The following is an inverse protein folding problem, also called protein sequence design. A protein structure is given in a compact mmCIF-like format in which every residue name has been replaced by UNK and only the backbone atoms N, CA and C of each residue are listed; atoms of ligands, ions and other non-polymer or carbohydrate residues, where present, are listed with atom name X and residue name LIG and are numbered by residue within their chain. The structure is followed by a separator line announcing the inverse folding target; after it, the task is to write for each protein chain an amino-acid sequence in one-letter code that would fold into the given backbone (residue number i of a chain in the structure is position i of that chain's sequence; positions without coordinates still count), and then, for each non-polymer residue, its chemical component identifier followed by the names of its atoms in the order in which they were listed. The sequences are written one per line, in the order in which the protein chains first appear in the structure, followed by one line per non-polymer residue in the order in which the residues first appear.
data_IF_857112425962
#
_entry.id   IF_857112425962
#
_cell.length_a   1.000
_cell.length_b   1.000
_cell.length_c   1.000
_cell.angle_alpha   90.00
_cell.angle_beta   90.00
_cell.angle_gamma   90.00
#
_symmetry.space_group_name_H-M   'P 1'
#
loop_
_entity.id
_entity.type
_entity.pdbx_description
1 polymer ?
#
# COMPACT_ATOMS: atom_id res chain seq x y z
N UNK A 1 35.24 -4.15 0.88
CA UNK A 1 34.03 -2.51 0.84
C UNK A 1 33.92 -2.90 -0.46
N UNK A 2 31.92 -2.80 -0.80
CA UNK A 2 31.90 -2.80 -1.92
C UNK A 2 31.98 -1.36 -2.63
N UNK A 3 32.31 -1.44 -3.37
CA UNK A 3 32.62 0.17 -4.08
C UNK A 3 31.72 1.11 -4.09
N UNK A 4 31.58 2.26 -3.50
CA UNK A 4 30.20 3.30 -3.85
C UNK A 4 30.64 4.31 -5.33
N UNK A 5 30.09 3.78 -6.21
CA UNK A 5 29.96 4.40 -7.43
C UNK A 5 30.02 5.78 -6.95
N UNK A 6 31.41 6.88 -7.29
CA UNK A 6 31.40 7.69 -7.41
C UNK A 6 30.15 8.87 -7.03
N UNK A 7 29.05 8.51 -7.73
CA UNK A 7 27.68 9.68 -7.33
C UNK A 7 26.91 9.31 -6.26
N UNK A 8 26.94 8.43 -5.84
CA UNK A 8 26.26 8.06 -4.38
C UNK A 8 26.42 8.68 -3.16
N UNK A 9 27.92 8.28 -2.86
CA UNK A 9 28.93 8.83 -1.86
C UNK A 9 29.42 10.16 -1.48
N UNK A 10 28.88 11.04 -2.56
CA UNK A 10 29.19 13.05 -2.17
C UNK A 10 28.39 13.20 -0.71
N UNK A 11 28.65 14.50 -0.62
CA UNK A 11 27.61 14.88 0.39
C UNK A 11 26.00 15.64 0.09
N UNK A 12 26.53 16.15 -1.12
CA UNK A 12 25.37 15.96 -2.44
C UNK A 12 24.13 15.26 -2.74
N UNK A 13 24.57 13.34 -3.03
CA UNK A 13 23.80 13.05 -3.07
C UNK A 13 23.01 12.04 -1.92
N UNK A 14 23.63 12.54 -0.80
CA UNK A 14 23.16 12.38 0.72
C UNK A 14 22.37 13.41 0.69
N UNK A 15 22.21 14.46 0.75
CA UNK A 15 21.30 15.68 1.00
C UNK A 15 20.38 15.52 0.21
N UNK A 16 20.68 15.61 -1.29
CA UNK A 16 19.35 15.07 -2.36
C UNK A 16 18.38 14.26 -1.84
N UNK A 17 19.12 12.85 -0.89
CA UNK A 17 18.28 11.94 -0.68
C UNK A 17 17.47 11.96 0.65
N UNK A 18 18.00 13.21 1.03
CA UNK A 18 17.57 13.56 2.47
C UNK A 18 15.86 14.53 2.24
N UNK A 19 16.28 15.13 1.41
CA UNK A 19 15.33 16.24 0.56
C UNK A 19 14.40 15.45 0.02
N UNK A 20 14.07 14.64 -0.93
CA UNK A 20 13.38 13.40 -1.68
C UNK A 20 12.53 12.46 -0.34
N UNK A 21 13.06 12.01 0.69
CA UNK A 21 13.13 11.63 1.71
C UNK A 21 12.09 12.61 2.72
N UNK A 22 11.88 13.85 3.09
CA UNK A 22 10.92 14.72 3.28
C UNK A 22 10.50 15.40 3.15
N UNK A 23 10.55 15.51 1.56
CA UNK A 23 9.32 16.09 0.89
C UNK A 23 8.53 14.97 -0.12
N UNK A 24 8.52 13.31 0.35
CA UNK A 24 7.65 12.08 0.03
C UNK A 24 7.41 12.20 1.52
N UNK A 25 7.87 12.13 2.81
CA UNK A 25 6.70 12.30 3.99
C UNK A 25 5.79 12.92 4.26
N UNK A 26 6.19 14.18 4.08
CA UNK A 26 4.99 14.99 3.76
C UNK A 26 3.62 14.94 2.84
N UNK A 27 4.33 14.52 1.27
CA UNK A 27 3.28 14.41 0.48
C UNK A 27 2.48 13.16 0.82
N UNK A 28 3.01 11.97 1.81
CA UNK A 28 2.21 11.06 1.80
C UNK A 28 1.30 11.05 3.34
N UNK A 29 1.83 12.01 3.80
CA UNK A 29 1.52 12.02 5.43
C UNK A 29 -0.33 13.40 5.25
N UNK A 30 0.32 14.24 4.48
CA UNK A 30 -1.13 15.51 3.65
C UNK A 30 -1.57 14.63 2.96
N UNK A 31 -1.53 14.13 2.00
CA UNK A 31 -2.72 13.40 1.08
C UNK A 31 -3.42 12.58 2.16
N UNK A 32 -2.76 11.72 2.88
CA UNK A 32 -3.51 10.42 2.80
C UNK A 32 -4.27 10.84 4.19
N UNK A 33 -3.55 11.75 5.22
CA UNK A 33 -4.76 12.70 5.91
C UNK A 33 -5.82 13.29 5.71
N UNK A 34 -5.81 14.05 4.47
CA UNK A 34 -7.25 14.91 3.68
C UNK A 34 -7.64 13.47 3.55
N UNK A 35 -7.27 12.80 3.00
CA UNK A 35 -8.03 11.27 2.39
C UNK A 35 -8.96 11.01 3.57
N UNK A 36 -8.49 10.82 4.90
CA UNK A 36 -9.42 10.32 5.93
C UNK A 36 -9.99 11.46 6.45
N UNK A 37 -9.53 12.91 6.83
CA UNK A 37 -10.63 13.80 7.25
C UNK A 37 -11.92 13.43 5.85
N UNK A 38 -12.00 13.72 4.75
CA UNK A 38 -12.52 13.98 3.74
C UNK A 38 -13.90 12.65 3.99
N UNK A 39 -13.06 11.42 4.15
CA UNK A 39 -14.15 9.93 3.82
C UNK A 39 -14.52 10.19 5.84
N UNK A 40 -14.08 10.65 6.76
CA UNK A 40 -14.58 11.07 8.47
C UNK A 40 -16.19 11.58 8.12
N UNK A 41 -15.72 12.86 7.31
CA UNK A 41 -16.97 13.78 7.61
C UNK A 41 -17.88 13.70 6.76
N UNK A 42 -17.76 12.58 5.41
CA UNK A 42 -18.97 12.47 4.73
C UNK A 42 -19.88 11.17 5.60
N UNK A 43 -20.60 11.78 6.08
CA UNK A 43 -21.33 10.82 7.11
C UNK A 43 -21.87 9.76 6.45
N UNK A 44 -22.27 9.42 5.15
CA UNK A 44 -22.48 7.63 4.46
C UNK A 44 -21.55 7.16 4.34
N UNK A 45 -21.46 6.44 5.94
CA UNK A 45 -20.38 4.97 6.02
C UNK A 45 -20.92 4.12 4.82
N UNK A 46 -20.90 4.27 3.55
CA UNK A 46 -20.97 2.90 2.62
C UNK A 46 -19.68 2.09 2.84
N UNK A 47 -19.52 0.74 2.86
CA UNK A 47 -18.20 -0.06 3.24
C UNK A 47 -17.19 0.33 2.18
N UNK A 48 -17.18 0.67 1.13
CA UNK A 48 -15.85 0.94 0.05
C UNK A 48 -15.38 2.34 1.03
N UNK A 49 -15.78 3.03 1.67
CA UNK A 49 -15.16 4.35 2.66
C UNK A 49 -14.23 3.55 3.66
N UNK A 50 -14.70 2.39 4.09
CA UNK A 50 -14.11 1.85 5.46
C UNK A 50 -12.82 1.27 4.88
N UNK A 51 -12.68 0.54 3.86
CA UNK A 51 -11.46 0.40 2.90
C UNK A 51 -10.55 1.02 2.43
N UNK A 52 -11.10 2.38 2.18
CA UNK A 52 -10.49 3.93 2.14
C UNK A 52 -9.76 4.27 3.25
N UNK A 53 -10.78 4.03 4.25
CA UNK A 53 -9.85 4.43 5.41
C UNK A 53 -8.75 3.71 6.12
N UNK A 54 -8.95 2.22 5.73
CA UNK A 54 -7.71 1.74 6.41
C UNK A 54 -6.76 1.26 5.55
N UNK A 55 -6.78 1.75 4.13
CA UNK A 55 -5.80 2.07 3.11
C UNK A 55 -4.83 3.28 3.82
N UNK A 56 -5.89 4.41 3.44
CA UNK A 56 -5.15 5.73 4.10
C UNK A 56 -4.33 5.66 5.68
N UNK A 57 -4.52 4.59 6.52
CA UNK A 57 -4.26 4.81 7.50
C UNK A 57 -2.51 4.31 7.54
N UNK A 58 -2.36 2.79 6.69
CA UNK A 58 -1.83 2.18 6.63
C UNK A 58 -0.73 3.11 6.06
N UNK A 59 -1.06 4.05 5.23
CA UNK A 59 -0.08 4.65 4.41
C UNK A 59 0.19 6.18 5.46
N UNK A 60 -0.61 6.52 6.16
CA UNK A 60 -0.04 7.36 7.10
C UNK A 60 0.71 7.02 7.75
N UNK A 61 0.88 5.66 8.47
CA UNK A 61 1.94 5.23 9.60
C UNK A 61 3.25 4.77 8.70
N UNK A 62 3.28 4.63 7.83
CA UNK A 62 4.81 4.59 6.80
C UNK A 62 5.54 6.25 6.75
N UNK A 63 4.50 7.25 6.50
CA UNK A 63 4.51 8.39 6.23
C UNK A 63 4.82 9.06 7.59
N UNK A 64 4.71 8.78 8.71
CA UNK A 64 5.08 9.10 10.36
C UNK A 64 5.92 8.61 10.91
N UNK A 65 6.04 7.35 10.52
CA UNK A 65 7.14 6.19 11.46
C UNK A 65 8.09 5.99 11.09
N UNK A 66 8.01 5.13 9.54
CA UNK A 66 9.37 4.43 8.71
C UNK A 66 9.86 5.46 7.95
N UNK A 67 9.47 6.62 6.91
CA UNK A 67 10.21 7.58 6.54
C UNK A 67 11.18 8.70 7.19
N UNK A 68 10.18 9.12 8.03
CA UNK A 68 10.84 10.26 9.09
C UNK A 68 11.99 9.38 9.97
N UNK A 69 12.05 7.95 10.39
CA UNK A 69 12.89 7.24 11.12
C UNK A 69 14.10 7.60 10.65
N UNK A 70 13.74 7.10 9.01
CA UNK A 70 14.96 7.03 7.76
C UNK A 70 15.69 8.09 7.76
N UNK A 71 14.88 9.81 7.88
CA UNK A 71 15.48 10.44 7.80
C UNK A 71 16.32 10.75 8.99
N UNK A 72 15.89 10.64 10.10
CA UNK A 72 16.54 10.53 11.24
C UNK A 72 17.91 10.03 11.15
N UNK A 73 18.22 9.11 10.77
CA UNK A 73 18.97 8.03 10.70
C UNK A 73 20.53 8.49 9.39
N UNK A 74 19.74 8.80 8.61
CA UNK A 74 20.63 9.56 7.39
C UNK A 74 21.27 11.09 8.08
N UNK A 75 20.22 11.89 8.59
CA UNK A 75 20.87 13.34 9.37
C UNK A 75 22.06 12.95 10.59
N UNK A 76 21.49 11.86 11.50
CA UNK A 76 22.54 11.35 12.47
C UNK A 76 24.07 10.96 11.88
N UNK A 77 24.07 10.18 10.54
CA UNK A 77 24.96 9.99 10.11
C UNK A 77 25.86 10.87 9.59
N UNK A 78 25.49 11.80 9.10
CA UNK A 78 25.75 12.69 8.18
C UNK A 78 26.47 14.12 9.48
N UNK A 79 25.51 14.15 10.87
CA UNK A 79 26.54 15.00 11.38
C UNK A 79 27.67 13.86 12.23
N UNK A 80 27.33 13.32 12.75
CA UNK A 80 27.80 12.81 13.85
C UNK A 80 29.34 11.95 14.11
N UNK A 81 29.09 11.06 12.10
CA UNK A 81 29.72 10.48 11.65
C UNK A 81 29.77 9.01 12.77
N UNK A 82 29.26 9.05 13.30
CA UNK A 82 29.13 7.46 13.84
C UNK A 82 28.12 7.06 14.06
N UNK A 83 27.95 5.84 13.41
CA UNK A 83 27.26 4.79 12.93
C UNK A 83 25.63 4.46 14.40
N UNK A 84 24.62 4.86 14.47
CA UNK A 84 24.06 4.56 15.27
C UNK A 84 23.83 2.72 15.35
N UNK A 85 23.95 2.39 16.97
CA UNK A 85 23.35 0.86 17.11
C UNK A 85 22.77 0.16 16.58
N UNK A 86 21.67 0.49 15.47
CA UNK A 86 20.54 -0.10 14.39
C UNK A 86 21.11 -0.10 13.37
N UNK A 87 22.31 0.22 13.06
CA UNK A 87 22.78 0.26 11.40
C UNK A 87 23.35 -0.81 11.30
N UNK A 88 23.08 -1.28 10.14
CA UNK A 88 24.14 -2.28 9.63
C UNK A 88 25.51 -2.39 10.29
N UNK A 89 25.96 -3.91 10.95
CA UNK A 89 27.76 -4.08 11.72
C UNK A 89 27.74 -3.42 12.58
N UNK A 90 26.65 -2.75 13.31
CA UNK A 90 26.89 -2.22 14.34
C UNK A 90 27.59 -3.23 15.62
N UNK A 91 28.63 -2.80 16.06
CA UNK A 91 29.29 -3.80 17.02
C UNK A 91 29.04 -4.86 17.95
N UNK A 92 30.23 -5.62 17.75
CA UNK A 92 30.08 -6.52 18.73
C UNK A 92 29.43 -7.05 20.66
N UNK A 93 29.64 -5.61 20.80
CA UNK A 93 28.86 -5.28 22.13
C UNK A 93 27.15 -5.14 21.80
N UNK A 94 26.70 -6.28 21.60
CA UNK A 94 25.14 -6.66 21.47
C UNK A 94 25.10 -6.54 22.90
N UNK A 95 24.83 -5.22 23.65
CA UNK A 95 24.57 -5.14 25.23
C UNK A 95 23.02 -6.07 24.77
N UNK A 96 22.69 -6.96 25.69
CA UNK A 96 21.22 -7.85 25.60
C UNK A 96 20.75 -6.90 26.81
N UNK A 97 19.82 -6.50 26.03
CA UNK A 97 18.27 -5.66 26.63
C UNK A 97 17.71 -4.57 25.81
N UNK A 98 18.97 -4.17 24.84
CA UNK A 98 18.95 -2.34 24.29
C UNK A 98 17.49 -2.85 22.93
N UNK A 99 16.75 -2.29 23.06
CA UNK A 99 15.62 -2.04 22.40
C UNK A 99 16.40 -1.50 20.74
N UNK A 100 15.89 -2.08 19.78
CA UNK A 100 16.30 -1.63 18.81
C UNK A 100 15.68 -1.52 17.62
N UNK A 101 15.48 0.16 16.91
CA UNK A 101 13.86 0.62 16.44
C UNK A 101 13.79 0.30 15.46
N UNK A 102 14.78 -0.97 14.55
CA UNK A 102 14.55 -1.35 13.66
C UNK A 102 13.51 -2.93 13.58
N UNK A 103 13.42 -3.37 14.51
CA UNK A 103 12.62 -4.48 15.00
C UNK A 103 11.66 -3.70 15.35
N UNK A 104 10.78 -2.56 15.38
CA UNK A 104 9.81 -1.97 14.81
C UNK A 104 9.66 -1.60 13.96
N UNK A 105 10.38 -0.33 13.47
CA UNK A 105 10.13 0.00 11.93
C UNK A 105 10.23 -0.88 10.95
N UNK A 106 11.13 -1.53 10.62
CA UNK A 106 10.64 -2.86 9.36
C UNK A 106 9.65 -3.28 8.96
N UNK A 107 9.04 -4.27 10.28
CA UNK A 107 7.39 -4.83 10.60
C UNK A 107 6.80 -3.96 10.35
N UNK A 108 6.72 -2.44 10.78
CA UNK A 108 5.73 -1.62 10.31
C UNK A 108 5.38 -1.33 8.66
N UNK A 109 7.09 -0.90 7.88
CA UNK A 109 6.80 -1.36 6.90
C UNK A 109 6.22 -2.23 5.99
N UNK A 110 6.51 -3.65 6.40
CA UNK A 110 6.46 -4.37 5.23
C UNK A 110 4.88 -4.62 5.79
N UNK A 111 4.27 -4.71 7.17
CA UNK A 111 3.16 -4.88 7.76
C UNK A 111 2.03 -3.77 6.77
N UNK A 112 2.27 -2.23 6.59
CA UNK A 112 1.61 -1.48 6.19
C UNK A 112 1.26 -1.57 4.36
N UNK A 113 2.16 -2.32 3.88
CA UNK A 113 2.49 -3.13 2.80
C UNK A 113 1.56 -4.31 2.32
N UNK A 114 1.20 -4.77 2.95
CA UNK A 114 0.66 -5.81 2.94
C UNK A 114 -0.82 -5.98 3.13
N UNK A 115 -1.31 -5.27 4.59
CA UNK A 115 -2.62 -4.49 4.45
C UNK A 115 -3.01 -3.34 3.42
N UNK A 116 -2.09 -2.86 2.41
CA UNK A 116 -2.01 -1.89 1.63
C UNK A 116 -2.59 -3.15 0.29
N UNK A 117 -2.07 -3.84 0.16
CA UNK A 117 -2.39 -4.83 -1.28
C UNK A 117 -3.80 -5.59 -1.11
N UNK A 118 -4.03 -6.18 0.85
CA UNK A 118 -5.49 -7.17 1.07
C UNK A 118 -5.91 -6.16 1.23
N UNK A 119 -6.13 -4.21 1.20
CA UNK A 119 -7.00 -3.81 0.85
C UNK A 119 -7.76 -3.41 -0.29
N UNK A 120 -6.54 -3.60 -1.46
CA UNK A 120 -6.79 -3.49 -2.86
C UNK A 120 -7.67 -4.54 -3.38
N UNK A 121 -6.86 -5.83 -2.61
CA UNK A 121 -8.03 -7.16 -3.28
C UNK A 121 -8.92 -7.33 -2.36
N UNK A 122 -9.63 -7.09 -1.38
CA UNK A 122 -10.60 -6.90 -0.60
C UNK A 122 -11.74 -5.90 -1.20
N UNK A 123 -11.50 -4.37 -1.92
CA UNK A 123 -11.79 -3.33 -2.71
C UNK A 123 -12.45 -4.21 -3.55
N UNK A 124 -11.55 -4.85 -4.40
CA UNK A 124 -12.05 -5.85 -5.76
C UNK A 124 -13.09 -6.79 -5.78
N UNK A 125 -12.66 -7.62 -4.73
CA UNK A 125 -13.61 -8.62 -4.02
C UNK A 125 -15.38 -8.04 -3.95
N UNK A 126 -15.18 -7.05 -2.99
CA UNK A 126 -16.42 -5.98 -2.78
C UNK A 126 -17.36 -5.60 -4.00
N UNK A 127 -16.32 -4.97 -4.98
CA UNK A 127 -16.67 -4.56 -6.48
C UNK A 127 -17.36 -5.28 -7.39
N UNK A 128 -16.73 -7.00 -7.29
CA UNK A 128 -16.66 -8.15 -7.95
C UNK A 128 -18.18 -8.92 -8.09
N UNK A 129 -18.81 -8.60 -6.23
CA UNK A 129 -19.99 -9.05 -5.66
C UNK A 129 -20.74 -8.21 -6.20
N UNK A 130 -20.98 -6.94 -6.20
CA UNK A 130 -21.61 -5.94 -6.46
C UNK A 130 -21.72 -6.26 -7.99
N UNK A 131 -21.35 -5.95 -8.88
CA UNK A 131 -21.61 -6.40 -10.19
C UNK A 131 -22.11 -7.35 -10.71
N UNK A 132 -20.89 -8.96 -9.92
CA UNK A 132 -21.62 -10.45 -10.45
C UNK A 132 -23.04 -10.68 -9.78
N UNK A 133 -23.24 -10.42 -8.37
CA UNK A 133 -24.67 -10.33 -7.52
C UNK A 133 -25.22 -9.27 -6.85
N UNK A 134 -25.82 -8.56 -8.07
CA UNK A 134 -25.98 -6.96 -7.26
C UNK A 134 -27.09 -7.18 -6.84
N UNK A 135 -28.24 -8.01 -6.56
CA UNK A 135 -29.27 -8.69 -5.53
C UNK A 135 -29.28 -9.01 -4.72
N UNK A 136 -28.26 -9.45 -4.60
CA UNK A 136 -27.79 -10.11 -3.14
C UNK A 136 -26.43 -8.96 -2.27
N UNK A 137 -26.10 -8.12 -2.87
CA UNK A 137 -25.09 -7.13 -3.02
C UNK A 137 -25.12 -6.33 -1.34
N UNK A 138 -26.51 -5.85 -0.89
CA UNK A 138 -27.14 -5.63 0.52
C UNK A 138 -26.53 -6.41 1.44
N UNK A 139 -27.18 -8.00 1.22
CA UNK A 139 -27.04 -9.06 1.95
C UNK A 139 -25.98 -9.74 2.56
N UNK A 140 -24.51 -9.33 0.93
CA UNK A 140 -23.48 -9.80 1.34
C UNK A 140 -22.26 -9.04 1.79
N UNK A 141 -22.72 -7.59 1.76
CA UNK A 141 -21.89 -6.39 1.77
C UNK A 141 -22.52 -5.75 3.23
N UNK A 142 -22.24 -6.06 4.21
CA UNK A 142 -22.03 -5.88 5.40
C UNK A 142 -21.37 -4.90 6.27
N UNK A 143 -21.29 -3.80 6.98
CA UNK A 143 -20.17 -2.91 7.76
C UNK A 143 -19.67 -3.81 8.53
N UNK A 144 -20.30 -4.52 9.27
CA UNK A 144 -19.56 -5.74 10.31
C UNK A 144 -18.92 -6.79 9.69
N UNK A 145 -19.09 -6.93 8.52
CA UNK A 145 -18.08 -8.39 7.66
C UNK A 145 -16.87 -7.43 7.09
N UNK A 146 -17.55 -6.44 7.06
CA UNK A 146 -16.24 -5.16 6.08
C UNK A 146 -15.08 -4.80 7.18
N UNK A 147 -15.38 -4.79 8.42
CA UNK A 147 -14.63 -4.12 9.26
C UNK A 147 -14.18 -5.39 10.03
N UNK A 148 -14.78 -7.07 10.18
CA UNK A 148 -14.03 -7.93 10.48
C UNK A 148 -12.61 -8.36 9.59
N UNK A 149 -13.35 -7.95 7.98
CA UNK A 149 -12.33 -8.90 7.47
C UNK A 149 -11.24 -7.59 6.88
N UNK A 150 -10.98 -6.07 7.58
CA UNK A 150 -10.20 -4.98 7.52
C UNK A 150 -9.09 -5.55 8.68
N UNK A 151 -9.99 -5.68 10.10
CA UNK A 151 -9.16 -5.89 11.12
C UNK A 151 -8.13 -7.57 11.14
N UNK A 152 -8.82 -8.44 10.04
CA UNK A 152 -8.44 -9.88 9.91
C UNK A 152 -7.40 -9.41 9.02
N UNK A 153 -7.19 -8.91 8.18
CA UNK A 153 -6.19 -8.03 6.83
C UNK A 153 -5.03 -7.32 7.90
N UNK A 154 -5.31 -6.67 8.38
CA UNK A 154 -4.23 -6.25 9.67
C UNK A 154 -3.54 -7.13 10.57
N UNK A 155 -4.03 -7.79 10.90
CA UNK A 155 -3.49 -9.40 11.53
C UNK A 155 -2.45 -10.53 10.87
N UNK A 156 -3.26 -10.47 9.70
CA UNK A 156 -2.45 -11.45 8.88
C UNK A 156 -1.33 -10.69 8.45
N UNK A 157 -1.23 -9.81 7.81
CA UNK A 157 -0.26 -8.94 7.56
C UNK A 157 0.71 -8.34 8.32
N UNK A 158 0.48 -7.95 9.88
CA UNK A 158 1.79 -8.19 11.00
C UNK A 158 2.09 -9.31 11.33
N UNK A 159 1.67 -10.23 11.22
CA UNK A 159 1.66 -11.80 11.43
C UNK A 159 2.62 -12.56 10.22
N UNK A 160 2.16 -11.98 8.87
CA UNK A 160 2.89 -12.24 7.77
C UNK A 160 4.58 -11.50 7.81
N UNK A 161 4.54 -9.91 8.39
CA UNK A 161 5.67 -9.14 8.39
C UNK A 161 6.39 -9.72 9.58
N UNK A 162 6.06 -9.98 10.90
CA UNK A 162 6.99 -11.13 11.94
C UNK A 162 7.86 -12.02 11.49
N UNK A 163 6.79 -13.03 10.81
CA UNK A 163 7.14 -14.67 10.28
C UNK A 163 8.34 -14.80 10.40
N UNK A 164 9.46 -13.98 9.66
CA UNK A 164 10.75 -14.38 9.41
C UNK A 164 11.70 -14.10 10.86
N UNK A 165 11.31 -12.86 11.85
CA UNK A 165 11.85 -13.34 12.99
C UNK A 165 11.43 -14.49 14.09
N UNK A 166 10.44 -14.97 13.50
CA UNK A 166 9.89 -16.14 14.95
C UNK A 166 10.53 -17.64 14.44
N UNK A 167 10.24 -17.54 12.72
CA UNK A 167 9.25 -19.06 12.49
C UNK A 167 11.08 -19.35 12.01
N UNK A 168 12.10 -18.10 11.56
CA UNK A 168 13.39 -18.48 10.95
C UNK A 168 14.42 -18.79 11.74
N UNK A 169 14.48 -17.59 12.94
CA UNK A 169 15.89 -17.97 13.96
C UNK A 169 16.98 -16.98 13.53
N UNK A 170 17.03 -17.12 12.26
CA UNK A 170 18.32 -16.57 11.74
C UNK A 170 17.68 -15.42 10.92
N UNK A 171 17.12 -14.39 11.30
CA UNK A 171 16.75 -12.97 10.39
C UNK A 171 16.57 -12.06 11.73
N UNK A 172 17.45 -10.94 11.32
CA UNK A 172 17.18 -9.98 12.41
C UNK A 172 16.92 -8.31 11.38
N UNK A 173 16.31 -7.51 12.26
CA UNK A 173 16.21 -6.17 11.12
C UNK A 173 17.73 -5.19 11.39
N UNK A 174 17.67 -4.56 10.65
CA UNK A 174 19.17 -4.01 10.63
C UNK A 174 18.69 -2.50 9.70
N UNK A 175 18.73 -1.69 9.92
CA UNK A 175 19.46 -0.50 8.89
C UNK A 175 20.41 -0.56 7.67
N UNK A 176 19.66 -0.50 6.27
CA UNK A 176 20.92 -0.69 5.48
C UNK A 176 20.89 0.27 4.72
N UNK A 177 22.31 0.58 4.15
CA UNK A 177 22.68 2.12 4.12
C UNK A 177 22.82 2.25 2.47
N UNK A 178 22.03 1.01 2.06
CA UNK A 178 22.24 1.21 0.48
C UNK A 178 20.58 1.37 0.46
N UNK A 179 19.48 0.68 0.53
CA UNK A 179 18.27 1.12 0.53
C UNK A 179 18.01 2.04 1.38
N UNK A 180 18.51 2.83 3.08
CA UNK A 180 18.75 3.48 3.86
C UNK A 180 16.92 3.54 4.25
N UNK A 181 17.02 2.32 4.81
CA UNK A 181 15.28 1.94 5.26
C UNK A 181 16.05 0.91 6.16
N UNK A 182 15.26 0.09 7.57
CA UNK A 182 15.09 -1.03 7.77
C UNK A 182 15.00 -2.30 7.17
N UNK A 183 15.46 -3.23 6.61
CA UNK A 183 15.28 -4.27 6.07
C UNK A 183 16.03 -5.49 6.99
N UNK A 184 15.14 -6.59 6.57
CA UNK A 184 15.61 -7.95 7.10
C UNK A 184 17.03 -8.44 5.92
N UNK A 185 18.03 -8.81 7.39
CA UNK A 185 19.46 -9.43 7.39
C UNK A 185 19.77 -10.52 7.69
N UNK A 186 19.95 -11.67 7.17
CA UNK A 186 20.80 -12.88 7.97
C UNK A 186 21.53 -12.08 9.18
N UNK A 187 21.34 -12.94 10.41
CA UNK A 187 22.13 -12.92 11.68
C UNK A 187 23.42 -13.77 11.62
N UNK A 188 24.38 -12.68 11.57
CA UNK A 188 25.90 -12.75 11.03
C UNK A 188 26.51 -13.99 12.84
N UNK A 189 25.79 -14.69 13.18
CA UNK A 189 26.06 -14.83 14.93
C UNK A 189 27.27 -16.16 14.57
N UNK A 190 28.22 -16.59 14.35
CA UNK A 190 29.57 -17.08 13.75
C UNK A 190 29.01 -18.89 14.20
N UNK A 191 28.52 -19.08 13.90
CA UNK A 191 28.28 -20.91 13.90
C UNK A 191 27.36 -21.54 13.74
N UNK A 192 26.37 -20.99 12.89
CA UNK A 192 24.60 -21.43 12.52
C UNK A 192 24.93 -21.78 10.95
N UNK A 193 23.49 -22.64 10.34
CA UNK A 193 23.65 -22.96 9.12
C UNK A 193 23.38 -21.46 8.69
N UNK A 194 23.42 -21.13 7.18
CA UNK A 194 22.91 -19.90 7.13
C UNK A 194 21.60 -20.01 7.06
N UNK A 195 20.67 -18.76 7.18
CA UNK A 195 19.55 -18.74 7.25
C UNK A 195 18.77 -18.93 6.00
N UNK A 196 17.88 -19.95 6.02
CA UNK A 196 16.97 -20.33 4.67
C UNK A 196 16.45 -18.84 4.07
N UNK A 197 17.34 -18.15 3.36
CA UNK A 197 16.96 -17.14 2.08
C UNK A 197 15.56 -17.29 1.63
N UNK A 198 15.07 -18.21 1.48
CA UNK A 198 13.91 -19.03 0.93
C UNK A 198 12.61 -18.48 1.89
N UNK A 199 12.63 -18.38 2.93
CA UNK A 199 11.58 -17.41 3.98
C UNK A 199 11.59 -16.14 3.13
N UNK A 200 12.18 -15.33 3.06
CA UNK A 200 11.93 -13.87 2.23
C UNK A 200 10.88 -14.07 1.14
N UNK A 201 10.83 -15.16 0.21
CA UNK A 201 10.19 -15.52 -0.87
C UNK A 201 8.63 -15.48 -0.84
N UNK A 202 8.03 -15.85 0.96
CA UNK A 202 6.69 -15.26 1.38
C UNK A 202 6.03 -14.29 0.95
N UNK A 203 6.90 -13.67 1.64
CA UNK A 203 6.45 -12.01 0.61
C UNK A 203 5.78 -11.71 -0.41
N UNK A 204 7.04 -12.00 -1.77
CA UNK A 204 6.38 -11.88 -3.26
C UNK A 204 5.42 -12.90 -3.43
N UNK A 205 5.67 -14.27 -3.02
CA UNK A 205 4.17 -15.04 -3.20
C UNK A 205 2.89 -14.62 -2.91
N UNK A 206 3.25 -14.04 -1.59
CA UNK A 206 1.86 -13.39 -1.20
C UNK A 206 1.62 -12.34 -1.96
N UNK A 207 2.18 -11.02 -2.37
CA UNK A 207 1.59 -9.96 -3.11
C UNK A 207 1.09 -10.71 -4.24
N UNK A 208 2.30 -11.59 -4.76
CA UNK A 208 1.64 -11.72 -6.08
C UNK A 208 0.31 -12.81 -6.27
N UNK A 209 -0.06 -13.53 -5.37
CA UNK A 209 -0.95 -14.16 -5.28
C UNK A 209 -2.34 -13.34 -5.04
N UNK A 210 -2.13 -12.36 -3.99
CA UNK A 210 -3.41 -10.86 -4.24
C UNK A 210 -3.45 -10.41 -5.31
N UNK A 211 -2.00 -9.84 -5.66
CA UNK A 211 -2.39 -9.25 -7.42
C UNK A 211 -2.74 -10.52 -8.55
N UNK A 212 -2.52 -11.25 -8.33
CA UNK A 212 -3.40 -12.13 -9.17
C UNK A 212 -4.69 -12.33 -9.59
N UNK A 213 -4.68 -13.00 -8.05
CA UNK A 213 -6.63 -12.76 -7.58
C UNK A 213 -7.54 -11.70 -8.22
N UNK A 214 -6.77 -10.63 -7.73
CA UNK A 214 -7.18 -9.25 -8.04
C UNK A 214 -7.43 -9.21 -9.53
N UNK A 215 -6.08 -9.49 -10.87
CA UNK A 215 -6.55 -9.47 -11.74
C UNK A 215 -7.95 -10.52 -12.44
N UNK A 216 -7.78 -11.29 -11.62
CA UNK A 216 -8.48 -12.78 -11.86
C UNK A 216 -9.99 -12.30 -11.93
N UNK A 217 -10.12 -11.65 -11.29
CA UNK A 217 -11.35 -11.11 -10.20
C UNK A 217 -11.77 -10.19 -11.16
N UNK A 218 -10.91 -9.14 -11.43
CA UNK A 218 -11.51 -8.02 -12.29
C UNK A 218 -11.78 -8.49 -13.84
N UNK A 219 -10.87 -9.54 -14.17
CA UNK A 219 -11.11 -9.88 -15.56
C UNK A 219 -12.47 -10.99 -15.52
N UNK A 220 -12.89 -11.74 -14.49
CA UNK A 220 -13.68 -12.31 -14.71
C UNK A 220 -15.08 -11.05 -14.41
N UNK A 221 -15.38 -10.31 -13.96
CA UNK A 221 -16.26 -9.29 -13.33
C UNK A 221 -16.28 -8.44 -14.77
N UNK A 222 -15.25 -8.11 -15.81
CA UNK A 222 -15.33 -7.42 -16.83
C UNK A 222 -16.09 -9.02 -17.91
N UNK A 223 -15.79 -9.60 -18.13
CA UNK A 223 -15.95 -10.64 -18.85
C UNK A 223 -17.67 -11.36 -18.44
N UNK A 224 -17.95 -11.17 -17.77
CA UNK A 224 -19.28 -11.32 -17.27
C UNK A 224 -20.48 -10.01 -17.96
N UNK A 225 -19.78 -8.69 -17.54
CA UNK A 225 -20.55 -7.54 -18.21
C UNK A 225 -20.87 -7.92 -19.31
N UNK A 226 -19.62 -7.87 -19.57
CA UNK A 226 -19.27 -7.83 -21.55
C UNK A 226 -20.43 -8.81 -22.01
N UNK A 227 -20.39 -10.48 -21.74
CA UNK A 227 -21.09 -11.43 -21.79
C UNK A 227 -22.79 -11.14 -21.56
N UNK A 228 -23.17 -10.65 -20.94
CA UNK A 228 -24.21 -10.14 -20.50
C UNK A 228 -24.90 -8.99 -21.38
N UNK A 229 -24.25 -7.89 -21.20
CA UNK A 229 -24.46 -7.14 -22.47
C UNK A 229 -24.70 -7.59 -23.99
N UNK A 230 -23.65 -8.36 -24.39
CA UNK A 230 -23.84 -8.67 -25.80
C UNK A 230 -24.97 -10.00 -26.16
N UNK A 231 -25.58 -10.67 -24.87
CA UNK A 231 -26.72 -11.68 -24.70
C UNK A 231 -27.98 -10.86 -24.73
N UNK A 232 -27.85 -9.39 -23.84
CA UNK A 232 -29.03 -8.50 -23.92
C UNK A 232 -29.27 -7.81 -25.57
N UNK A 233 -27.99 -8.09 -26.14
CA UNK A 233 -28.32 -6.82 -27.45
C UNK A 233 -28.53 -8.09 -28.58
N UNK A 234 -27.93 -9.55 -28.09
CA UNK A 234 -28.85 -10.24 -29.43
C UNK A 234 -30.63 -10.71 -28.87
N UNK A 235 -30.97 -10.43 -28.20
CA UNK A 235 -32.26 -10.39 -27.74
C UNK A 235 -32.60 -9.67 -27.91
N UNK A 236 -32.37 -8.18 -27.39
CA UNK A 236 -33.21 -7.01 -28.03
C UNK A 236 -33.38 -6.53 -29.67
N UNK A 237 -31.74 -7.05 -30.75
CA UNK A 237 -32.07 -7.38 -31.57
C UNK A 237 -32.85 -7.89 -32.68
N UNK A 238 -33.28 -9.11 -31.71
CA UNK A 238 -34.52 -10.13 -31.97
C UNK A 238 -35.99 -9.41 -32.19
N UNK A 239 -36.04 -8.63 -31.33
CA UNK A 239 -37.75 -7.87 -31.08
C UNK A 239 -37.58 -6.30 -31.50
N UNK A 240 -37.59 -5.76 -32.38
CA UNK A 240 -38.16 -4.36 -32.41
C UNK A 240 -38.19 -4.21 -33.99
N UNK A 241 -39.41 -4.95 -34.46
CA UNK A 241 -40.63 -4.06 -35.12
C UNK A 241 -41.75 -4.25 -34.09
N UNK A 242 -42.11 -2.74 -33.30
CA UNK A 242 -43.32 -2.67 -32.33
C UNK A 242 -43.04 -1.66 -31.15
N UNK A 243 -43.50 -0.52 -31.47
CA UNK A 243 -43.69 1.06 -30.60
C UNK A 243 -43.94 0.71 -29.12
N UNK A 244 -43.67 1.34 -28.39
CA UNK A 244 -44.40 1.39 -27.21
C UNK A 244 -44.21 1.31 -25.39
N UNK A 245 -43.60 1.92 -24.51
CA UNK A 245 -43.75 1.73 -23.54
C UNK A 245 -42.19 1.09 -22.34
N UNK A 246 -42.45 2.45 -21.26
CA UNK A 246 -41.41 2.34 -20.60
C UNK A 246 -41.11 1.59 -19.38
N UNK A 247 -39.88 0.69 -19.91
CA UNK A 247 -39.45 -0.17 -18.64
C UNK A 247 -38.36 -0.49 -18.86
N UNK A 248 -37.43 0.36 -18.23
CA UNK A 248 -36.47 0.72 -17.92
C UNK A 248 -35.71 -0.58 -16.56
N UNK A 249 -35.75 -1.77 -17.34
CA UNK A 249 -35.44 -2.80 -16.14
C UNK A 249 -34.35 -3.18 -15.07
N UNK A 250 -34.35 -3.46 -14.54
CA UNK A 250 -33.81 -2.81 -13.08
C UNK A 250 -31.58 -3.10 -13.30
N UNK A 251 -31.17 -3.63 -14.36
CA UNK A 251 -30.01 -4.64 -14.08
C UNK A 251 -29.27 -4.28 -15.79
N UNK A 252 -29.00 -2.65 -15.47
CA UNK A 252 -27.61 -1.97 -16.16
C UNK A 252 -26.91 -1.87 -14.49
N UNK A 253 -25.36 -2.66 -15.10
CA UNK A 253 -24.51 -2.09 -13.65
C UNK A 253 -24.29 -1.02 -13.72
N UNK A 254 -24.24 -0.21 -12.65
CA UNK A 254 -24.81 1.52 -13.03
C UNK A 254 -23.64 2.24 -13.44
N UNK A 255 -23.05 3.36 -14.16
CA UNK A 255 -21.77 3.85 -15.24
C UNK A 255 -21.04 4.07 -13.49
N UNK A 256 -21.53 4.62 -12.38
CA UNK A 256 -21.37 4.10 -11.26
C UNK A 256 -20.08 3.15 -11.05
N UNK A 257 -20.63 1.74 -11.04
CA UNK A 257 -19.35 0.55 -10.78
C UNK A 257 -18.86 0.76 -11.61
N UNK A 258 -19.52 0.95 -12.89
CA UNK A 258 -17.96 0.40 -14.11
C UNK A 258 -16.54 1.50 -13.88
N UNK A 259 -17.32 2.76 -13.40
CA UNK A 259 -16.09 3.44 -13.29
C UNK A 259 -15.24 3.47 -12.01
N UNK A 260 -16.14 2.75 -10.93
CA UNK A 260 -15.06 2.30 -9.61
C UNK A 260 -14.13 0.62 -10.09
N UNK A 261 -14.90 0.51 -10.52
CA UNK A 261 -13.71 -1.12 -11.36
C UNK A 261 -12.74 -0.73 -11.79
N UNK A 262 -13.08 0.79 -12.78
CA UNK A 262 -11.36 1.11 -13.13
C UNK A 262 -10.77 2.06 -12.58
N UNK A 263 -11.11 2.58 -11.70
CA UNK A 263 -9.97 3.31 -10.39
C UNK A 263 -9.85 2.17 -10.17
N UNK A 264 -10.32 0.53 -9.64
CA UNK A 264 -9.71 -0.62 -8.91
C UNK A 264 -8.29 -1.27 -9.49
N UNK A 265 -8.48 -1.49 -10.82
CA UNK A 265 -7.70 -1.90 -11.80
C UNK A 265 -6.75 -0.84 -12.05
N UNK A 266 -7.26 0.96 -12.02
CA UNK A 266 -5.44 1.35 -12.31
C UNK A 266 -4.75 1.53 -10.76
N UNK A 267 -5.11 1.01 -9.65
CA UNK A 267 -4.50 0.71 -8.34
C UNK A 267 -3.98 -0.28 -8.09
N UNK A 268 -4.53 -1.44 -8.50
CA UNK A 268 -3.71 -2.81 -8.65
C UNK A 268 -2.37 -2.65 -9.77
N UNK A 269 -2.87 -1.73 -11.00
CA UNK A 269 -1.58 -1.59 -11.85
C UNK A 269 -0.44 -0.70 -11.28
N UNK A 270 -1.09 0.42 -10.48
CA UNK A 270 0.19 1.42 -9.76
C UNK A 270 0.87 0.26 -8.69
N UNK A 271 0.06 -0.16 -7.62
CA UNK A 271 0.44 -1.09 -6.67
C UNK A 271 1.51 -2.43 -7.51
N UNK A 272 1.08 -2.61 -8.16
CA UNK A 272 1.99 -4.19 -9.03
C UNK A 272 3.27 -3.39 -9.23
N UNK A 273 3.23 -2.02 -10.44
CA UNK A 273 4.55 -1.19 -11.08
C UNK A 273 5.72 -1.15 -9.29
N UNK A 274 5.01 -0.46 -8.20
CA UNK A 274 5.91 -0.20 -7.18
C UNK A 274 6.50 -1.10 -6.44
N UNK A 275 5.92 -2.36 -6.40
CA UNK A 275 6.03 -3.76 -5.81
C UNK A 275 7.27 -4.64 -6.42
N UNK A 276 6.90 -4.67 -7.99
CA UNK A 276 7.91 -5.52 -8.72
C UNK A 276 9.14 -5.58 -8.29
N UNK A 277 9.79 -4.22 -8.35
CA UNK A 277 11.55 -4.08 -8.07
C UNK A 277 11.19 -4.41 -6.15
N UNK A 278 10.89 -4.42 -5.54
CA UNK A 278 10.84 -5.23 -4.43
C UNK A 278 10.83 -6.60 -4.73
N UNK A 279 9.99 -7.22 -5.19
CA UNK A 279 9.86 -8.72 -5.25
C UNK A 279 11.21 -9.04 -6.27
N UNK A 280 11.74 -8.16 -7.43
CA UNK A 280 13.28 -8.69 -7.99
C UNK A 280 14.51 -8.50 -7.06
N UNK A 281 14.31 -7.37 -6.15
CA UNK A 281 15.08 -7.04 -4.77
C UNK A 281 15.55 -8.84 -4.32
N UNK A 282 14.45 -9.08 -3.67
CA UNK A 282 13.98 -10.17 -3.31
C UNK A 282 14.65 -11.40 -3.50
N UNK A 283 14.12 -11.98 -4.53
CA UNK A 283 14.34 -13.25 -5.59
C UNK A 283 16.10 -13.04 -6.13
N UNK A 284 16.99 -11.79 -5.91
CA UNK A 284 17.94 -11.64 -6.63
C UNK A 284 19.21 -11.83 -5.01
N UNK A 285 18.65 -11.57 -3.73
CA UNK A 285 19.36 -11.74 -2.52
C UNK A 285 19.49 -13.29 -2.36
N UNK A 286 18.04 -13.73 -2.71
CA UNK A 286 17.57 -15.74 -2.43
C UNK A 286 18.88 -16.22 -3.28
N UNK A 287 19.28 -15.51 -4.53
CA UNK A 287 19.82 -16.18 -5.12
C UNK A 287 21.43 -15.58 -5.14
N UNK A 288 21.38 -15.04 -4.31
CA UNK A 288 22.88 -14.43 -3.62
C UNK A 288 23.68 -13.43 -4.44
N UNK A 289 22.53 -12.43 -5.16
CA UNK A 289 23.42 -10.96 -5.85
C UNK A 289 23.18 -10.16 -4.19
N UNK A 290 23.66 -8.78 -4.70
CA UNK A 290 23.88 -7.36 -3.92
C UNK A 290 24.10 -6.75 -4.49
N UNK A 291 22.09 -5.96 -4.61
CA UNK A 291 22.36 -5.09 -5.69
C UNK A 291 22.00 -3.48 -4.78
N UNK A 292 23.11 -2.71 -4.07
CA UNK A 292 23.29 -1.62 -3.48
C UNK A 292 21.96 -0.36 -4.03
N UNK A 293 22.23 -0.12 -5.72
CA UNK A 293 21.97 1.10 -6.05
C UNK A 293 20.37 0.65 -6.36
N UNK A 294 20.07 -0.29 -6.77
CA UNK A 294 18.62 -1.05 -7.01
C UNK A 294 17.96 -1.19 -5.93
N UNK A 295 18.20 -1.20 -4.53
CA UNK A 295 17.83 -1.28 -3.28
C UNK A 295 17.05 -0.09 -2.64
N UNK A 296 17.98 1.33 -3.08
CA UNK A 296 17.19 2.71 -2.60
C UNK A 296 16.03 2.21 -3.92
N UNK A 297 16.03 1.92 -5.11
CA UNK A 297 15.08 2.67 -5.66
C UNK A 297 14.23 1.59 -5.94
N UNK A 298 14.18 0.27 -5.45
CA UNK A 298 13.43 -0.60 -5.10
C UNK A 298 11.85 -0.25 -4.12
N UNK A 299 12.95 -0.47 -2.55
CA UNK A 299 12.47 -0.02 -1.44
C UNK A 299 11.59 1.78 -1.19
N UNK A 300 11.94 2.85 -2.30
CA UNK A 300 11.66 3.82 -1.83
C UNK A 300 10.61 4.12 -3.14
N UNK A 301 10.51 3.26 -4.34
CA UNK A 301 9.42 3.32 -5.12
C UNK A 301 8.13 2.71 -4.51
N UNK A 302 8.07 1.67 -3.86
CA UNK A 302 7.50 0.90 -2.60
C UNK A 302 6.72 1.97 -1.57
N UNK A 303 7.44 2.83 -0.87
CA UNK A 303 6.94 3.58 0.03
C UNK A 303 6.26 4.71 -0.59
N UNK A 304 6.90 5.36 -2.28
CA UNK A 304 6.26 5.98 -3.14
C UNK A 304 4.82 5.84 -3.43
N UNK A 305 4.13 4.33 -3.33
CA UNK A 305 3.36 4.34 -3.92
C UNK A 305 2.03 4.63 -3.49
N UNK A 306 2.11 4.90 -1.37
CA UNK A 306 1.41 5.71 -0.47
C UNK A 306 1.02 6.78 -1.19
N UNK A 307 1.74 7.58 -2.06
CA UNK A 307 1.10 8.98 -2.58
C UNK A 307 0.34 8.70 -4.03
N UNK A 308 0.53 7.56 -4.40
CA UNK A 308 0.25 7.11 -5.80
C UNK A 308 -1.31 6.81 -5.68
N UNK A 309 -1.69 6.06 -4.89
CA UNK A 309 -3.15 6.13 -3.95
C UNK A 309 -3.86 7.61 -3.68
N UNK A 310 -3.47 8.50 -3.19
CA UNK A 310 -3.68 9.70 -3.08
C UNK A 310 -4.17 10.11 -4.56
N UNK A 311 -3.14 9.96 -5.25
CA UNK A 311 -3.21 10.99 -6.75
C UNK A 311 -3.99 9.98 -7.41
N UNK A 312 -4.81 9.11 -7.40
CA UNK A 312 -5.55 8.12 -8.10
C UNK A 312 -7.02 8.28 -7.32
N UNK A 313 -6.93 8.68 -6.19
CA UNK A 313 -8.55 9.24 -5.72
C UNK A 313 -8.81 10.14 -6.11
N UNK A 314 -7.84 11.28 -5.91
CA UNK A 314 -8.54 12.33 -6.20
C UNK A 314 -8.67 12.55 -7.73
N UNK A 315 -7.99 12.12 -8.55
CA UNK A 315 -8.55 12.54 -9.71
C UNK A 315 -9.63 11.91 -10.52
N UNK A 316 -9.97 10.93 -9.64
CA UNK A 316 -11.11 9.68 -10.29
C UNK A 316 -12.43 9.46 -9.64
N UNK A 317 -12.03 9.83 -8.21
CA UNK A 317 -13.25 9.81 -6.80
C UNK A 317 -14.08 11.28 -7.29
N UNK A 318 -15.41 11.07 -7.84
CA UNK A 318 -16.14 12.16 -7.92
C UNK A 318 -16.53 12.79 -6.54
N UNK A 319 -16.92 11.87 -5.61
CA UNK A 319 -16.71 12.16 -3.99
C UNK A 319 -15.96 12.67 -3.65
N UNK A 320 -14.65 12.30 -3.44
CA UNK A 320 -13.43 12.94 -2.94
C UNK A 320 -13.36 14.14 -3.38
N UNK A 321 -13.37 14.60 -4.85
CA UNK A 321 -13.15 15.50 -5.15
C UNK A 321 -14.22 16.88 -4.62
N UNK A 322 -15.81 16.24 -4.55
CA UNK A 322 -16.75 17.28 -4.10
C UNK A 322 -16.06 17.09 -2.19
N UNK A 323 -15.87 16.55 -1.64
CA UNK A 323 -15.49 15.85 -0.13
C UNK A 323 -14.24 17.30 0.46
N UNK A 324 -12.92 17.21 -0.88
CA UNK A 324 -12.11 18.16 -0.81
C UNK A 324 -12.69 19.57 -0.91
N UNK A 325 -13.30 19.43 -1.79
CA UNK A 325 -13.90 21.19 -2.19
C UNK A 325 -14.57 21.49 -0.80
N UNK A 326 -15.49 20.51 -0.77
CA UNK A 326 -16.18 20.56 0.79
C UNK A 326 -15.36 21.41 2.08
N UNK A 327 -14.44 20.61 2.72
CA UNK A 327 -13.48 20.58 2.96
C UNK A 327 -13.02 22.16 3.32
N UNK A 328 -11.85 22.32 1.91
CA UNK A 328 -11.27 23.36 1.98
C UNK A 328 -12.43 24.83 2.05
N UNK A 329 -13.74 24.46 1.28
CA UNK A 329 -14.51 25.81 1.51
C UNK A 329 -15.26 25.85 3.22
N UNK A 330 -14.99 24.60 4.26
CA UNK A 330 -15.49 24.92 5.02
C UNK A 330 -14.82 25.89 6.16
N UNK A 331 -13.01 24.98 5.85
CA UNK A 331 -12.50 25.82 6.56
C UNK A 331 -11.76 27.58 6.12
N UNK A 332 -12.60 27.95 5.07
CA UNK A 332 -12.52 29.59 4.21
C UNK A 332 -13.62 29.91 5.38
N UNK A 333 -14.74 29.28 5.71
CA UNK A 333 -16.13 29.77 6.35
C UNK A 333 -15.57 29.93 7.84
N UNK A 334 -14.87 29.11 8.28
CA UNK A 334 -14.86 29.09 9.97
C UNK A 334 -13.35 29.80 10.07
N UNK A 335 -13.75 31.37 10.06
CA UNK A 335 -13.45 32.21 11.24
C UNK A 335 -14.36 33.97 11.40
N UNK A 336 -15.49 33.25 11.82
CA UNK A 336 -16.05 35.05 12.30
C UNK A 336 -16.73 34.69 13.47
N UNK A 337 -17.19 33.66 14.19
CA UNK A 337 -18.06 33.80 15.27
C UNK A 337 -18.08 33.27 16.67
N UNK A 338 -16.39 34.24 16.90
CA UNK A 338 -16.31 34.30 18.46
C UNK A 338 -15.98 35.50 18.61
N UNK A 339 -16.66 36.23 19.04
CA UNK A 339 -16.26 37.37 19.54
C UNK A 339 -17.85 38.64 19.48
N UNK A 340 -18.48 37.76 20.67
CA UNK A 340 -19.15 39.18 21.01
C UNK A 340 -19.68 38.87 22.48
#
# INVERSE_FOLDING_TARGET
APLCHSCCCGLLGHVLAVVFMVTLAFAIVIGNVVTLAVFTQTRQTCTPQGYLKSLALADVMVGVLVVPFSVFTEISLMVTSVPPMWFQGGSPLRAEGVWQPCQLIGPVFAGCTFVSISTIFLMTVERSVAVLWPLHKDMVVTRRRALFLVLLSWASSFLLALAPLFVGGGFTLEYNECSRMCNYAPRRDGDGPMANGNVMLLFPAFDFTLLGGTLAVNVLSFTRIRRYTRKRKLLSGAGHGGDGGGGACPHRPSFSDIKAAKTIGILTFAFTASFSPIAVFVLGNVVGHVWCTFSFFAFWMLAANSCCNVVIYSMRDRHFRRGVGLFFHRDRMAPQNEKS
#
